data_IF_180327147537
#
_entry.id   IF_180327147537
#
_cell.length_a   1.000
_cell.length_b   1.000
_cell.length_c   1.000
_cell.angle_alpha   90.00
_cell.angle_beta   90.00
_cell.angle_gamma   90.00
#
_symmetry.space_group_name_H-M   'P 1'
#
loop_
_entity.id
_entity.type
_entity.pdbx_description
1 polymer ?
#
# COMPACT_ATOMS: atom_id res chain seq x y z
N UNK A 1 5.69 24.93 7.35
CA UNK A 1 5.94 24.28 8.78
C UNK A 1 4.91 23.09 9.22
N UNK A 2 4.30 22.26 8.06
CA UNK A 2 3.31 21.06 8.37
C UNK A 2 3.26 19.92 8.55
N UNK A 3 4.74 19.85 8.50
CA UNK A 3 5.20 17.99 8.50
C UNK A 3 5.61 18.32 9.42
N UNK A 4 5.71 18.74 10.62
CA UNK A 4 5.75 18.73 12.13
C UNK A 4 4.72 18.26 13.12
N UNK A 5 3.98 18.59 12.42
CA UNK A 5 2.45 18.26 13.72
C UNK A 5 1.62 17.01 13.45
N UNK A 6 1.92 16.62 12.19
CA UNK A 6 0.93 15.10 12.27
C UNK A 6 -0.23 15.05 11.66
N UNK A 7 -0.70 16.35 11.07
CA UNK A 7 -1.73 16.71 11.01
C UNK A 7 -2.35 16.58 9.09
N UNK A 8 -2.53 15.76 8.58
CA UNK A 8 -3.12 16.18 7.29
C UNK A 8 -4.53 16.59 6.95
N UNK A 9 -4.62 17.94 6.88
CA UNK A 9 -5.96 18.41 6.31
C UNK A 9 -6.74 18.25 7.41
N UNK A 10 -6.44 18.17 8.70
CA UNK A 10 -7.41 17.71 9.81
C UNK A 10 -7.90 16.01 10.47
N UNK A 11 -6.57 15.34 9.47
CA UNK A 11 -6.81 13.94 10.15
C UNK A 11 -5.82 13.84 10.83
N UNK A 12 -5.62 13.00 11.83
CA UNK A 12 -4.78 12.77 12.70
C UNK A 12 -3.83 11.63 12.37
N UNK A 13 -2.67 12.10 12.51
CA UNK A 13 -1.60 10.90 11.87
C UNK A 13 -1.22 9.89 13.03
N UNK A 14 -2.03 9.11 13.31
CA UNK A 14 -2.23 8.61 14.98
C UNK A 14 -2.54 6.98 14.59
N UNK A 15 -1.76 5.85 13.98
CA UNK A 15 -1.64 4.48 13.85
C UNK A 15 -2.72 3.84 14.87
N UNK A 16 -2.37 4.52 16.24
CA UNK A 16 -3.23 3.72 17.43
C UNK A 16 -4.57 4.26 17.47
N UNK A 17 -4.85 5.25 17.28
CA UNK A 17 -6.90 5.69 16.71
C UNK A 17 -7.31 5.14 15.01
N UNK A 18 -6.02 5.64 14.25
CA UNK A 18 -6.78 4.90 13.01
C UNK A 18 -5.87 3.92 12.31
N UNK A 19 -6.68 2.35 12.14
CA UNK A 19 -5.79 1.07 12.16
C UNK A 19 -7.19 0.96 10.61
N UNK A 20 -6.74 -0.07 9.18
CA UNK A 20 -7.14 -0.63 8.48
C UNK A 20 -6.95 -1.77 8.71
N UNK A 21 -8.02 -2.51 9.96
CA UNK A 21 -7.67 -4.23 10.10
C UNK A 21 -8.20 -5.00 8.81
N UNK A 22 -8.69 -4.57 8.10
CA UNK A 22 -9.00 -5.34 6.80
C UNK A 22 -7.89 -5.88 5.60
N UNK A 23 -7.68 -7.19 4.93
CA UNK A 23 -6.68 -7.45 3.99
C UNK A 23 -6.37 -6.32 2.98
N UNK A 24 -5.61 -5.61 2.86
CA UNK A 24 -4.80 -4.10 1.81
C UNK A 24 -3.89 -4.85 0.78
N UNK A 25 -3.68 -4.39 -0.37
CA UNK A 25 -2.62 -4.84 -1.05
C UNK A 25 -1.91 -4.19 -1.59
N UNK A 26 -0.36 -3.67 -1.42
CA UNK A 26 -0.05 -2.29 -1.89
C UNK A 26 0.98 -2.98 -3.00
N UNK A 27 0.93 -1.89 -4.13
CA UNK A 27 1.82 -2.72 -5.35
C UNK A 27 2.96 -1.66 -5.89
N UNK A 28 4.14 -2.33 -5.84
CA UNK A 28 5.58 -1.37 -5.91
C UNK A 28 6.05 -1.45 -6.77
N UNK A 29 6.65 -0.41 -8.03
CA UNK A 29 7.25 -0.42 -9.21
C UNK A 29 9.14 -0.77 -8.77
N UNK A 30 9.57 -1.34 -8.81
CA UNK A 30 11.22 -1.81 -8.79
C UNK A 30 11.88 -1.04 -9.10
N UNK A 31 11.65 -0.13 -10.12
CA UNK A 31 12.23 0.99 -10.68
C UNK A 31 12.06 2.39 -10.36
N UNK A 32 10.92 2.34 -8.83
CA UNK A 32 10.20 3.62 -8.65
C UNK A 32 10.62 3.56 -7.16
N UNK A 33 11.90 4.83 -7.21
CA UNK A 33 12.01 5.49 -5.62
C UNK A 33 11.36 6.06 -4.74
N UNK A 34 9.89 5.43 -5.20
CA UNK A 34 8.59 6.51 -4.59
C UNK A 34 8.56 5.35 -2.81
N UNK A 35 8.35 4.76 -3.16
CA UNK A 35 8.30 3.59 -1.80
C UNK A 35 9.93 3.27 -1.03
N UNK A 36 10.12 3.61 -0.15
CA UNK A 36 11.33 3.24 0.70
C UNK A 36 10.97 2.45 1.59
N UNK A 37 11.81 1.35 2.24
CA UNK A 37 11.26 0.63 3.44
C UNK A 37 10.57 1.53 4.42
N UNK A 38 11.55 2.56 4.46
CA UNK A 38 10.85 3.38 5.75
C UNK A 38 9.09 3.70 5.77
N UNK A 39 8.63 4.11 4.50
CA UNK A 39 7.68 3.89 4.30
C UNK A 39 7.03 2.36 4.31
N UNK A 40 7.48 1.68 4.08
CA UNK A 40 6.86 0.08 4.00
C UNK A 40 6.63 -0.06 5.94
N UNK A 41 7.41 0.49 6.72
CA UNK A 41 7.43 0.06 8.19
C UNK A 41 5.99 1.22 8.92
N UNK A 42 6.05 2.41 8.04
CA UNK A 42 4.59 3.24 8.22
C UNK A 42 3.46 2.80 7.65
N UNK A 43 3.17 2.01 6.80
CA UNK A 43 2.15 1.58 6.21
C UNK A 43 1.62 0.52 7.10
N UNK A 44 3.15 -0.46 7.72
CA UNK A 44 2.34 -1.59 8.82
C UNK A 44 1.94 -1.52 10.34
N UNK A 45 1.77 0.31 10.51
CA UNK A 45 1.37 0.98 11.40
C UNK A 45 -0.14 0.82 11.21
N UNK A 46 -0.44 1.27 10.22
CA UNK A 46 -1.97 1.69 9.96
C UNK A 46 -2.69 0.63 8.94
N UNK A 47 -1.90 -0.28 8.53
CA UNK A 47 -2.87 -1.46 7.57
C UNK A 47 -1.97 -2.73 7.86
N UNK A 48 -2.39 -3.26 9.63
CA UNK A 48 -1.67 -4.77 10.21
C UNK A 48 -1.47 -5.61 9.27
N UNK A 49 -2.96 -5.97 7.85
CA UNK A 49 -2.63 -7.20 7.60
C UNK A 49 -2.88 -6.62 6.07
N UNK A 50 -1.35 -5.47 5.97
CA UNK A 50 -1.22 -5.41 4.06
C UNK A 50 -0.41 -6.72 3.85
N UNK A 51 -0.53 -6.70 2.17
CA UNK A 51 0.50 -7.61 1.64
C UNK A 51 1.26 -6.35 0.58
N UNK A 52 2.65 -6.84 0.19
CA UNK A 52 3.23 -5.89 -0.41
C UNK A 52 3.83 -6.77 -1.66
N UNK A 53 3.75 -6.40 -2.95
CA UNK A 53 4.03 -6.71 -3.99
C UNK A 53 4.67 -6.19 -4.57
N UNK A 54 6.09 -6.55 -5.66
CA UNK A 54 7.20 -5.71 -6.69
C UNK A 54 6.12 -5.93 -7.81
N UNK A 55 6.08 -5.11 -9.22
CA UNK A 55 6.04 -5.36 -10.36
C UNK A 55 7.18 -4.68 -10.93
N UNK A 56 7.64 -5.50 -12.18
CA UNK A 56 8.74 -3.98 -12.53
C UNK A 56 8.28 -3.71 -13.23
N UNK A 57 8.69 -2.05 -13.07
CA UNK A 57 8.28 -0.62 -13.37
C UNK A 57 8.35 0.73 -12.49
N UNK A 58 8.19 1.76 -13.23
CA UNK A 58 8.40 3.15 -12.73
C UNK A 58 7.20 3.11 -11.35
N UNK A 59 6.29 4.90 -11.35
CA UNK A 59 5.84 4.60 -10.10
C UNK A 59 4.24 4.18 -10.58
N UNK A 60 4.27 4.52 -12.07
CA UNK A 60 2.72 4.09 -12.69
C UNK A 60 2.64 2.69 -13.13
N UNK A 61 3.05 1.81 -12.29
CA UNK A 61 2.91 0.30 -12.97
C UNK A 61 1.84 -0.40 -13.39
N UNK A 62 0.92 0.23 -13.12
CA UNK A 62 -0.78 -0.48 -13.48
C UNK A 62 -0.84 0.17 -14.92
N UNK A 63 0.13 1.48 -15.43
CA UNK A 63 0.42 1.63 -17.39
C UNK A 63 1.10 1.26 -17.33
N UNK A 64 2.26 1.08 -16.91
CA UNK A 64 3.68 0.29 -17.65
C UNK A 64 4.14 -1.47 -17.77
N UNK A 65 3.15 -2.05 -17.06
CA UNK A 65 2.76 -3.18 -16.86
C UNK A 65 1.07 -4.07 -16.65
N UNK A 66 0.30 -3.31 -17.43
CA UNK A 66 -1.18 -3.45 -16.37
C UNK A 66 -1.54 -4.64 -16.35
N UNK A 67 -1.21 -6.18 -17.76
CA UNK A 67 -1.29 -7.46 -17.17
C UNK A 67 -0.69 -8.01 -15.91
N UNK A 68 0.39 -7.78 -15.30
CA UNK A 68 1.51 -8.04 -14.08
C UNK A 68 0.65 -7.51 -13.10
N UNK A 69 -0.27 -6.11 -12.67
CA UNK A 69 -0.59 -5.48 -12.10
C UNK A 69 -1.76 -6.11 -11.88
N UNK A 70 -2.61 -6.18 -13.23
CA UNK A 70 -4.35 -7.19 -13.07
C UNK A 70 -4.04 -8.53 -12.64
N UNK A 71 -2.68 -9.56 -12.79
CA UNK A 71 -2.64 -10.71 -12.13
C UNK A 71 -2.38 -10.59 -10.47
N UNK A 72 -1.47 -9.64 -10.07
CA UNK A 72 -1.67 -9.11 -8.63
C UNK A 72 -2.83 -9.16 -7.75
N UNK A 73 -3.29 -7.95 -8.67
CA UNK A 73 -4.78 -7.67 -8.18
C UNK A 73 -5.76 -8.95 -7.92
N UNK A 74 -6.20 -9.64 -9.45
CA UNK A 74 -7.04 -11.28 -9.28
C UNK A 74 -6.35 -12.13 -8.27
N UNK A 75 -4.98 -12.12 -8.24
CA UNK A 75 -4.87 -13.58 -7.07
C UNK A 75 -4.98 -12.84 -5.71
N UNK A 76 -4.50 -12.00 -5.16
CA UNK A 76 -5.55 -11.04 -3.98
C UNK A 76 -6.66 -11.20 -3.57
N UNK A 77 -7.90 -10.77 -4.42
CA UNK A 77 -9.26 -10.78 -4.41
C UNK A 77 -9.57 -12.68 -4.09
N UNK A 78 -8.91 -13.21 -4.93
CA UNK A 78 -9.39 -14.29 -4.62
C UNK A 78 -8.84 -15.24 -3.70
N UNK A 79 -7.65 -14.63 -3.27
CA UNK A 79 -7.80 -15.62 -1.53
C UNK A 79 -7.89 -14.32 -0.63
N UNK A 80 -8.94 -13.59 -1.00
CA UNK A 80 -10.26 -13.08 0.06
C UNK A 80 -11.32 -12.66 -0.26
N UNK A 81 -11.56 -13.01 -1.49
CA UNK A 81 -13.52 -13.71 -1.29
C UNK A 81 -13.62 -14.89 -0.87
N UNK A 82 -13.04 -16.29 -0.31
CA UNK A 82 -13.13 -17.23 0.26
C UNK A 82 -13.65 -16.93 1.60
N UNK A 83 -13.30 -16.08 1.98
CA UNK A 83 -13.67 -15.85 3.61
C UNK A 83 -14.74 -15.18 3.91
N UNK A 84 -16.24 -14.93 3.33
CA UNK A 84 -17.40 -14.98 3.86
C UNK A 84 -18.07 -15.78 3.76
#
# INVERSE_FOLDING_TARGET
DSLIKGNISNWEYNSWVHRCNIPALFIKGTKSEYMSDEYVAEIGKFFPNFELRDVEGSHWVNTEKPKECAEVLTEFIERHEDKN
#
